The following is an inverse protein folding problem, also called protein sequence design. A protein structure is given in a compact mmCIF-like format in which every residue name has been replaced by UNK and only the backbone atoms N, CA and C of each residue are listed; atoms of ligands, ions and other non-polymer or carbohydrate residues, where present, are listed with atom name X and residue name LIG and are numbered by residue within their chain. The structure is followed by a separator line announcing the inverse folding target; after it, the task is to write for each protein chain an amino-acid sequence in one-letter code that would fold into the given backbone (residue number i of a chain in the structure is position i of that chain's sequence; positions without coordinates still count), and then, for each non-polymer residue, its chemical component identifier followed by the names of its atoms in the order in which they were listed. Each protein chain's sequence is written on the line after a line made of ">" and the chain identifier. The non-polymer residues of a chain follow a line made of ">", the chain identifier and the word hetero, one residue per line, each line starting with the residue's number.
data_IF_532284975718
#
_entry.id   IF_532284975718
#
_cell.length_a   1.000
_cell.length_b   1.000
_cell.length_c   1.000
_cell.angle_alpha   90.00
_cell.angle_beta   90.00
_cell.angle_gamma   90.00
#
_symmetry.space_group_name_H-M   'P 1'
#
loop_
_entity.id
_entity.type
_entity.pdbx_description
1 polymer ?
#
# COMPACT_ATOMS: atom_id res chain seq x y z
N UNK A 1 -19.44 -12.86 -6.81
CA UNK A 1 -19.18 -11.59 -6.84
C UNK A 1 -17.92 -11.43 -7.18
N UNK A 2 -17.35 -10.61 -8.28
CA UNK A 2 -15.98 -10.32 -8.58
C UNK A 2 -15.33 -9.54 -7.74
N UNK A 3 -13.85 -9.44 -7.04
CA UNK A 3 -13.56 -8.04 -5.85
C UNK A 3 -13.44 -6.94 -6.63
N UNK A 4 -13.64 -6.81 -7.86
CA UNK A 4 -13.95 -5.60 -8.09
C UNK A 4 -14.94 -4.74 -8.10
N UNK A 5 -16.34 -5.81 -8.35
CA UNK A 5 -17.86 -5.34 -8.44
C UNK A 5 -17.95 -5.12 -6.81
N UNK A 6 -17.09 -6.07 -5.53
CA UNK A 6 -17.21 -5.31 -4.26
C UNK A 6 -16.57 -3.89 -4.06
N UNK A 7 -15.53 -3.86 -4.81
CA UNK A 7 -14.98 -2.44 -4.69
C UNK A 7 -15.68 -1.11 -5.15
N UNK A 8 -16.76 -1.44 -6.22
CA UNK A 8 -17.04 -0.43 -7.34
C UNK A 8 -18.31 0.12 -6.19
N UNK A 9 -19.16 -1.06 -5.85
CA UNK A 9 -20.50 -0.85 -5.29
C UNK A 9 -20.36 -0.21 -3.43
N UNK A 10 -19.10 -0.66 -2.76
CA UNK A 10 -19.03 0.35 -1.54
C UNK A 10 -18.23 1.27 -1.62
N UNK A 11 -17.16 1.42 -2.81
CA UNK A 11 -16.20 2.59 -1.91
C UNK A 11 -16.48 3.48 -3.77
N UNK A 12 -16.19 3.11 -4.63
CA UNK A 12 -16.22 3.88 -5.80
C UNK A 12 -17.69 4.46 -6.39
N UNK A 13 -18.65 4.05 -5.66
CA UNK A 13 -20.17 4.64 -5.79
C UNK A 13 -20.55 5.69 -4.86
N UNK A 14 -19.43 6.08 -3.71
CA UNK A 14 -19.39 6.80 -2.66
C UNK A 14 -18.25 8.13 -3.21
N UNK A 15 -17.68 7.83 -4.23
CA UNK A 15 -16.67 9.17 -4.70
C UNK A 15 -15.55 8.96 -4.33
N UNK A 16 -15.33 7.67 -3.86
CA UNK A 16 -13.87 7.16 -3.17
C UNK A 16 -12.89 6.89 -4.38
N UNK A 17 -11.80 6.98 -4.45
CA UNK A 17 -11.01 6.39 -5.09
C UNK A 17 -9.79 5.45 -4.52
N UNK A 18 -10.22 4.13 -5.07
CA UNK A 18 -9.56 2.70 -4.45
C UNK A 18 -7.99 2.87 -5.51
N UNK A 19 -7.22 2.53 -4.44
CA UNK A 19 -5.73 2.09 -5.11
C UNK A 19 -5.58 0.75 -4.60
N UNK A 20 -5.25 -0.09 -5.34
CA UNK A 20 -4.46 -1.39 -5.07
C UNK A 20 -2.65 -1.20 -5.76
N UNK A 21 -1.93 -2.00 -5.01
CA UNK A 21 -0.88 -2.46 -5.34
C UNK A 21 -0.24 -3.54 -5.06
N UNK A 22 0.99 -3.90 -5.91
CA UNK A 22 1.65 -5.10 -5.43
C UNK A 22 2.95 -4.90 -4.51
N UNK A 23 3.34 -5.63 -3.83
CA UNK A 23 5.12 -5.55 -3.30
C UNK A 23 5.01 -6.60 -2.83
N UNK A 24 6.35 -6.72 -2.97
CA UNK A 24 7.79 -7.96 -2.78
C UNK A 24 6.98 -9.09 -1.23
N UNK A 25 7.37 -10.75 -1.49
CA UNK A 25 6.91 -11.21 -0.37
C UNK A 25 7.85 -12.16 -0.32
N UNK A 26 7.40 -12.89 0.70
CA UNK A 26 9.00 -13.98 1.08
C UNK A 26 10.00 -13.35 1.17
N UNK A 27 10.81 -14.16 0.61
CA UNK A 27 12.05 -14.10 0.90
C UNK A 27 12.64 -12.88 -0.14
N UNK A 28 11.94 -12.64 -1.32
CA UNK A 28 12.27 -11.49 -2.33
C UNK A 28 12.15 -9.83 -1.40
N UNK A 29 10.63 -10.36 -0.60
CA UNK A 29 10.55 -9.26 0.31
C UNK A 29 11.05 -8.76 1.09
N UNK A 30 11.53 -9.52 1.59
CA UNK A 30 11.77 -10.02 4.04
C UNK A 30 13.05 -10.72 3.86
N UNK A 31 13.66 -10.74 3.00
CA UNK A 31 14.45 -11.00 3.60
C UNK A 31 16.24 -9.83 3.91
N UNK A 32 16.54 -10.62 5.26
CA UNK A 32 18.02 -9.65 5.92
C UNK A 32 18.84 -10.27 6.19
N UNK A 33 20.13 -10.19 5.78
CA UNK A 33 21.81 -10.19 5.84
C UNK A 33 22.04 -9.87 8.01
N UNK A 34 21.06 -8.86 7.89
CA UNK A 34 21.79 -8.32 9.17
C UNK A 34 21.83 -6.61 9.08
N UNK A 35 23.49 -7.07 8.96
CA UNK A 35 24.41 -5.67 8.38
C UNK A 35 24.81 -6.19 7.27
N UNK A 36 24.86 -4.64 6.46
CA UNK A 36 25.36 -4.73 5.18
C UNK A 36 24.09 -4.32 4.00
N UNK A 37 24.18 -4.89 3.01
CA UNK A 37 23.45 -4.43 1.56
C UNK A 37 22.34 -4.85 1.57
N UNK A 38 21.63 -5.94 2.32
CA UNK A 38 20.12 -6.26 2.45
C UNK A 38 19.86 -5.94 3.49
N UNK A 39 19.59 -4.93 4.31
CA UNK A 39 19.07 -4.85 5.76
C UNK A 39 17.85 -5.32 5.97
N UNK A 40 16.52 -5.85 4.87
CA UNK A 40 15.62 -6.71 4.72
C UNK A 40 14.23 -5.28 4.70
N UNK A 41 13.26 -5.96 4.87
CA UNK A 41 11.95 -4.87 4.74
C UNK A 41 11.75 -4.56 3.40
N UNK A 42 12.19 -4.91 2.82
CA UNK A 42 12.23 -4.85 1.02
C UNK A 42 10.52 -4.88 0.59
N UNK A 43 9.75 -5.43 1.01
CA UNK A 43 8.02 -5.45 0.61
C UNK A 43 8.07 -4.12 1.83
N UNK A 44 8.04 -3.67 2.57
CA UNK A 44 7.55 -2.34 3.42
C UNK A 44 8.36 -0.85 2.87
N UNK A 45 9.18 -1.37 2.49
CA UNK A 45 10.08 -0.39 1.72
C UNK A 45 9.08 -0.38 -0.05
N UNK A 46 8.88 -1.43 -0.69
CA UNK A 46 7.92 -0.83 -1.93
C UNK A 46 6.55 -0.57 -1.37
N UNK A 47 5.72 -0.67 -0.36
CA UNK A 47 4.69 -0.20 -0.23
C UNK A 47 4.90 1.35 0.36
N UNK A 48 5.81 2.26 1.06
CA UNK A 48 6.00 2.88 1.40
C UNK A 48 6.82 3.94 -0.48
N UNK A 49 7.26 3.55 -1.31
CA UNK A 49 7.29 3.70 -2.19
C UNK A 49 6.20 3.71 -3.23
N UNK A 50 4.90 3.02 -2.65
CA UNK A 50 3.94 3.08 -3.78
C UNK A 50 3.05 4.33 -2.80
N UNK A 51 2.97 4.82 -1.29
CA UNK A 51 2.48 5.49 -1.11
C UNK A 51 2.80 7.29 -1.56
N UNK A 52 4.34 7.25 -1.76
CA UNK A 52 5.13 8.64 -2.31
C UNK A 52 4.85 8.29 -3.51
N UNK A 53 4.30 6.94 -4.87
CA UNK A 53 3.64 7.58 -6.39
C UNK A 53 2.25 7.75 -6.09
N UNK A 54 1.43 7.49 -5.03
CA UNK A 54 0.10 7.71 -4.76
C UNK A 54 0.40 8.97 -4.55
N UNK A 55 0.82 9.57 -3.56
CA UNK A 55 1.04 11.21 -2.77
C UNK A 55 0.99 12.08 -4.27
N UNK A 56 2.22 11.45 -5.21
CA UNK A 56 2.58 12.45 -6.67
C UNK A 56 1.64 12.62 -7.30
N UNK A 57 0.82 11.34 -7.78
CA UNK A 57 -0.05 10.52 -8.71
C UNK A 57 -1.40 10.62 -8.69
N UNK A 58 -1.92 10.91 -7.05
CA UNK A 58 -3.17 10.90 -7.17
C UNK A 58 -4.51 12.35 -7.71
N UNK A 59 -3.57 13.03 -7.20
CA UNK A 59 -4.24 14.43 -8.12
C UNK A 59 -4.55 14.60 -9.82
N UNK A 60 -3.99 13.73 -10.07
CA UNK A 60 -4.05 13.58 -11.52
C UNK A 60 -5.32 12.94 -12.04
N UNK A 61 -5.72 11.84 -10.98
CA UNK A 61 -7.02 11.17 -10.61
C UNK A 61 -8.23 11.41 -10.32
N UNK A 62 -8.02 12.36 -10.07
CA UNK A 62 -8.88 13.79 -9.04
C UNK A 62 -8.91 13.64 -7.63
N UNK A 63 -7.81 13.04 -6.67
CA UNK A 63 -7.80 12.50 -5.31
C UNK A 63 -7.45 14.17 -4.68
N UNK A 64 -7.47 13.67 -3.11
CA UNK A 64 -6.32 14.54 -2.71
C UNK A 64 -5.28 13.99 -2.01
N UNK A 65 -4.03 14.05 -2.04
CA UNK A 65 -3.16 13.61 -2.02
C UNK A 65 -2.95 13.69 0.17
N UNK A 66 -3.52 14.49 0.50
CA UNK A 66 -3.69 14.86 1.71
C UNK A 66 -4.98 14.23 2.31
N UNK A 67 -5.98 13.54 1.98
CA UNK A 67 -6.75 12.46 2.71
C UNK A 67 -6.70 10.95 2.09
N UNK A 68 -5.55 10.80 2.15
CA UNK A 68 -5.22 8.96 2.05
C UNK A 68 -5.80 8.35 3.19
N UNK A 69 -6.30 7.08 3.28
CA UNK A 69 -6.60 6.35 4.39
C UNK A 69 -5.92 4.57 3.69
N UNK A 70 -5.03 4.00 4.71
CA UNK A 70 -4.54 3.33 4.04
C UNK A 70 -5.29 2.06 5.02
N UNK A 71 -6.02 0.63 4.17
CA UNK A 71 -6.42 -0.19 4.46
C UNK A 71 -5.72 -1.62 4.25
N UNK A 72 -5.99 -2.36 5.67
CA UNK A 72 -5.19 -4.10 5.01
C UNK A 72 -5.73 -4.63 5.53
N UNK A 73 -5.90 -5.94 5.40
CA UNK A 73 -6.31 -7.12 6.45
C UNK A 73 -5.15 -8.46 6.37
N UNK A 74 -5.05 -8.40 7.64
CA UNK A 74 -3.70 -10.09 8.11
C UNK A 74 -2.60 -9.48 7.85
N UNK A 75 -2.06 -9.97 7.08
CA UNK A 75 -0.41 -9.25 6.88
C UNK A 75 -0.19 -7.96 6.55
N UNK A 76 -1.35 -7.51 5.57
CA UNK A 76 -1.60 -6.06 5.26
C UNK A 76 -1.62 -4.94 6.24
N UNK A 77 -2.52 -5.65 6.88
CA UNK A 77 -2.79 -5.03 8.68
C UNK A 77 -1.88 -4.55 9.41
N UNK A 78 -0.51 -5.99 9.50
CA UNK A 78 0.59 -5.80 10.33
C UNK A 78 1.79 -4.31 9.29
N UNK A 79 1.46 -4.50 8.23
CA UNK A 79 2.30 -3.39 7.33
C UNK A 79 1.61 -2.24 7.78
N UNK A 80 0.64 -1.86 7.91
CA UNK A 80 -0.16 -0.57 8.24
C UNK A 80 0.17 0.12 9.68
N UNK A 81 0.10 -0.93 10.41
CA UNK A 81 0.92 -0.82 11.72
C UNK A 81 1.77 -0.37 11.78
N UNK A 82 3.35 -1.32 11.00
CA UNK A 82 4.38 -0.69 10.54
C UNK A 82 4.93 0.71 10.00
N UNK A 83 4.27 1.18 9.31
CA UNK A 83 4.22 1.73 8.10
C UNK A 83 3.79 3.32 8.96
N UNK A 84 2.77 2.64 10.05
CA UNK A 84 2.20 4.09 10.64
C UNK A 84 3.40 4.52 12.06
N UNK A 85 4.21 3.73 12.58
CA UNK A 85 5.35 4.36 13.05
C UNK A 85 6.70 4.30 12.96
N UNK A 86 6.70 4.52 11.34
CA UNK A 86 8.03 4.30 10.38
C UNK A 86 8.39 5.65 9.90
#
# INVERSE_FOLDING_TARGET
>A
MLPHDTLCNNFVKEGIIVVTFNYRVGFLGFLSTGEGPLPGNLGLWDQTEALVFVSENIPAFGGDPRRVTLLGQGAGAASISALSIS
#
